data_IF_324432743269
#
_entry.id   IF_324432743269
#
_cell.length_a   1.000
_cell.length_b   1.000
_cell.length_c   1.000
_cell.angle_alpha   90.00
_cell.angle_beta   90.00
_cell.angle_gamma   90.00
#
_symmetry.space_group_name_H-M   'P 1'
#
loop_
_entity.id
_entity.type
_entity.pdbx_description
1 polymer ?
#
# COMPACT_ATOMS: atom_id res chain seq x y z
N UNK A 1 -11.04 36.78 -2.45
CA UNK A 1 -10.58 35.17 -1.30
C UNK A 1 -9.06 34.72 -1.85
N UNK A 2 -8.26 34.52 -0.93
CA UNK A 2 -6.68 34.43 -0.53
C UNK A 2 -6.74 33.37 -1.56
N UNK A 3 -5.67 33.21 -2.31
CA UNK A 3 -5.56 31.93 -3.26
C UNK A 3 -4.48 31.37 -2.10
N UNK A 4 -4.80 30.22 -1.79
CA UNK A 4 -4.26 29.54 -0.80
C UNK A 4 -3.00 28.59 -1.78
N UNK A 5 -2.29 28.97 -1.76
CA UNK A 5 -1.04 28.05 -2.54
C UNK A 5 -0.86 26.76 -1.77
N UNK A 6 -0.29 26.13 -2.66
CA UNK A 6 0.20 24.28 -2.00
C UNK A 6 1.62 25.01 -0.72
N UNK A 7 1.99 25.37 -1.10
CA UNK A 7 3.64 25.86 0.19
C UNK A 7 2.42 26.32 1.74
N UNK A 8 1.55 27.22 1.43
CA UNK A 8 0.92 27.05 2.70
C UNK A 8 -0.06 25.98 3.39
N UNK A 9 -0.43 25.44 2.44
CA UNK A 9 -1.53 24.77 2.91
C UNK A 9 -0.66 22.57 3.33
N UNK A 10 0.46 22.88 2.96
CA UNK A 10 1.41 22.06 3.50
C UNK A 10 1.60 22.38 4.81
N UNK A 11 2.40 23.65 5.13
CA UNK A 11 2.72 24.23 6.69
C UNK A 11 1.71 23.78 7.20
N UNK A 12 0.41 24.22 6.87
CA UNK A 12 -0.90 23.94 7.60
C UNK A 12 -0.95 22.35 8.10
N UNK A 13 -1.04 21.70 7.00
CA UNK A 13 -0.68 20.27 7.33
C UNK A 13 0.33 20.06 8.24
N UNK A 14 1.34 19.73 8.21
CA UNK A 14 2.32 19.32 8.89
C UNK A 14 2.36 20.19 10.19
N UNK A 15 1.95 20.83 10.34
CA UNK A 15 1.91 21.79 11.63
C UNK A 15 1.16 21.32 12.59
N UNK A 16 0.25 20.24 12.24
CA UNK A 16 -1.39 19.63 12.89
C UNK A 16 -0.72 18.25 13.88
N UNK A 17 -1.19 17.53 14.75
CA UNK A 17 -1.08 16.28 15.37
C UNK A 17 -0.36 15.02 14.37
N UNK A 18 0.27 14.05 14.96
CA UNK A 18 0.43 12.49 13.86
C UNK A 18 -0.94 12.46 13.39
N UNK A 19 -1.93 12.38 14.20
CA UNK A 19 -3.41 11.44 13.56
C UNK A 19 -3.53 12.90 12.81
N UNK A 20 -4.04 13.73 12.91
CA UNK A 20 -4.68 14.62 11.89
C UNK A 20 -3.89 14.32 10.48
N UNK A 21 -2.88 14.60 10.69
CA UNK A 21 -1.58 14.26 9.34
C UNK A 21 -1.92 12.77 8.72
N UNK A 22 -2.15 11.92 9.53
CA UNK A 22 -2.42 10.64 9.02
C UNK A 22 -3.93 10.30 8.49
N UNK A 23 -4.27 11.29 8.69
CA UNK A 23 -5.80 11.44 8.27
C UNK A 23 -6.10 12.11 6.89
N UNK A 24 -5.38 12.88 7.18
CA UNK A 24 -5.31 13.87 5.83
C UNK A 24 -4.57 13.46 4.56
N UNK A 25 -3.08 12.59 5.14
CA UNK A 25 -2.37 11.87 4.24
C UNK A 25 -3.34 10.82 3.22
N UNK A 26 -4.17 10.01 4.14
CA UNK A 26 -5.07 8.93 3.66
C UNK A 26 -6.01 9.20 2.81
N UNK A 27 -6.56 10.67 3.00
CA UNK A 27 -7.51 11.16 2.50
C UNK A 27 -7.27 11.37 0.64
N UNK A 28 -6.08 12.45 1.21
CA UNK A 28 -5.17 12.90 -0.59
C UNK A 28 -4.99 11.46 -1.14
N UNK A 29 -4.48 10.38 -0.78
CA UNK A 29 -4.26 9.24 -1.14
C UNK A 29 -5.06 8.61 -1.78
N UNK A 30 -6.50 8.41 -1.35
CA UNK A 30 -7.79 8.11 -1.76
C UNK A 30 -7.93 8.55 -2.59
N UNK A 31 -7.77 9.92 -2.83
CA UNK A 31 -8.47 11.32 -3.95
C UNK A 31 -7.48 11.18 -5.00
N UNK A 32 -6.77 10.16 -4.90
CA UNK A 32 -5.48 9.89 -6.18
C UNK A 32 -5.81 8.81 -6.65
N UNK A 33 -6.31 7.94 -5.97
CA UNK A 33 -6.59 6.69 -6.50
C UNK A 33 -7.66 6.42 -7.55
N UNK A 34 -7.44 6.10 -8.85
CA UNK A 34 -8.15 5.92 -9.53
C UNK A 34 -8.95 3.89 -9.84
N UNK A 35 -9.97 4.57 -10.50
CA UNK A 35 -10.81 3.45 -10.63
C UNK A 35 -9.65 2.61 -10.81
N UNK A 36 -9.23 0.84 -10.52
CA UNK A 36 -8.84 0.03 -10.87
C UNK A 36 -8.85 -0.21 -12.40
N UNK A 37 -8.08 -0.19 -13.36
CA UNK A 37 -8.77 -0.90 -15.06
C UNK A 37 -8.31 -2.08 -14.22
N UNK A 38 -9.81 -2.87 -15.55
CA UNK A 38 -10.44 -4.10 -15.04
C UNK A 38 -9.49 -5.23 -15.48
N UNK A 39 -8.76 -4.88 -16.54
CA UNK A 39 -7.16 -5.54 -17.02
C UNK A 39 -6.54 -5.96 -15.91
N UNK A 40 -6.38 -5.15 -15.19
CA UNK A 40 -5.36 -5.19 -14.16
C UNK A 40 -5.83 -5.88 -12.96
N UNK A 41 -7.54 -5.56 -12.80
CA UNK A 41 -7.83 -6.26 -11.43
C UNK A 41 -8.23 -8.20 -12.15
N UNK A 42 -8.13 -8.21 -13.53
CA UNK A 42 -8.18 -9.44 -13.79
C UNK A 42 -6.69 -10.31 -13.68
N UNK A 43 -5.92 -9.58 -14.01
CA UNK A 43 -4.39 -10.23 -14.23
C UNK A 43 -3.85 -10.20 -12.75
N UNK A 44 -4.66 -9.47 -11.63
CA UNK A 44 -4.61 -9.83 -10.46
C UNK A 44 -5.06 -11.12 -9.72
N UNK A 45 -6.19 -11.44 -10.22
CA UNK A 45 -7.38 -12.82 -9.55
C UNK A 45 -6.96 -14.12 -10.39
N UNK A 46 -6.18 -13.74 -11.60
CA UNK A 46 -5.52 -14.82 -12.37
C UNK A 46 -4.30 -14.86 -11.59
N UNK A 47 -3.38 -14.14 -10.87
CA UNK A 47 -2.13 -14.39 -10.53
C UNK A 47 -2.13 -15.24 -9.08
N UNK A 48 -3.34 -14.49 -8.35
CA UNK A 48 -3.77 -15.19 -7.25
C UNK A 48 -4.62 -16.49 -7.51
N UNK A 49 -5.03 -17.00 -8.24
CA UNK A 49 -5.58 -18.22 -8.15
C UNK A 49 -4.70 -18.77 -8.55
N UNK A 50 -3.42 -18.82 -9.71
CA UNK A 50 -2.08 -19.37 -10.12
C UNK A 50 -1.29 -19.93 -8.86
N UNK A 51 -1.18 -18.81 -7.87
CA UNK A 51 -0.14 -18.85 -6.67
C UNK A 51 -1.10 -19.88 -5.89
N UNK A 52 -2.29 -19.62 -5.56
CA UNK A 52 -2.65 -20.64 -4.69
C UNK A 52 -2.67 -22.01 -5.34
N UNK A 53 -2.83 -22.31 -6.54
CA UNK A 53 -3.00 -23.74 -7.24
C UNK A 53 -1.51 -24.28 -6.54
N UNK A 54 -0.72 -23.66 -7.17
CA UNK A 54 0.95 -23.73 -6.80
C UNK A 54 1.38 -24.40 -5.58
N UNK A 55 0.96 -23.35 -4.65
CA UNK A 55 0.59 -23.97 -2.89
C UNK A 55 0.15 -25.24 -3.14
N UNK A 56 -1.04 -25.08 -2.97
CA UNK A 56 -1.86 -26.09 -2.80
C UNK A 56 -1.51 -27.93 -3.77
N UNK A 57 -0.45 -27.68 -4.85
CA UNK A 57 -0.04 -28.56 -5.29
C UNK A 57 1.02 -28.51 -5.08
N UNK A 58 2.14 -28.04 -4.10
CA UNK A 58 3.50 -28.54 -3.66
C UNK A 58 4.50 -28.28 -4.54
N UNK A 59 3.82 -27.51 -5.81
CA UNK A 59 5.03 -26.96 -6.92
C UNK A 59 5.87 -26.04 -6.65
N UNK A 60 5.77 -25.29 -5.99
CA UNK A 60 6.48 -24.19 -4.89
C UNK A 60 6.58 -24.19 -3.36
N UNK A 61 8.08 -24.10 -3.79
CA UNK A 61 8.80 -24.21 -2.07
C UNK A 61 8.42 -22.73 -1.35
N UNK A 62 8.18 -23.24 -0.35
CA UNK A 62 7.78 -21.70 1.02
C UNK A 62 8.75 -22.13 1.67
N UNK A 63 8.87 -20.53 2.62
CA UNK A 63 9.69 -20.36 3.57
C UNK A 63 8.93 -20.55 4.35
N UNK A 64 9.23 -20.47 6.12
CA UNK A 64 8.45 -20.65 7.39
C UNK A 64 8.33 -18.67 7.64
N UNK A 65 7.22 -18.70 8.23
CA UNK A 65 6.73 -17.02 8.31
C UNK A 65 7.99 -16.88 9.25
N UNK A 66 8.05 -17.72 10.08
CA UNK A 66 9.76 -17.48 11.38
C UNK A 66 10.72 -16.49 10.34
N UNK A 67 10.74 -17.45 9.81
CA UNK A 67 12.52 -17.36 8.67
C UNK A 67 12.04 -15.85 7.74
N UNK A 68 11.01 -15.85 7.66
CA UNK A 68 10.91 -14.50 6.63
C UNK A 68 10.68 -13.34 7.56
N UNK A 69 9.81 -13.01 8.37
CA UNK A 69 10.18 -12.47 9.78
C UNK A 69 11.41 -12.03 10.20
N UNK A 70 12.29 -12.77 10.34
CA UNK A 70 13.82 -12.68 10.75
C UNK A 70 15.01 -11.50 9.96
N UNK A 71 14.23 -12.16 8.22
CA UNK A 71 14.71 -11.48 7.56
C UNK A 71 14.37 -10.03 7.21
N UNK A 72 13.00 -9.83 7.16
CA UNK A 72 12.70 -8.63 7.38
C UNK A 72 13.08 -7.63 8.20
N UNK A 73 13.20 -8.02 10.10
CA UNK A 73 13.49 -7.26 11.11
C UNK A 73 14.86 -7.55 11.11
N UNK A 74 15.55 -8.86 11.03
CA UNK A 74 17.32 -8.55 10.58
C UNK A 74 17.84 -8.06 9.92
N UNK A 75 18.36 -6.56 10.85
CA UNK A 75 19.21 -5.81 10.02
C UNK A 75 20.44 -6.06 10.31
N UNK A 76 21.52 -6.24 9.87
CA UNK A 76 22.52 -5.64 10.13
C UNK A 76 23.09 -4.43 9.99
#
# INVERSE_FOLDING_TARGET
>A
MADMNIDTLLDQALNRSERERAVLAEALISSLEKEPEMDVEKAWQDEIGRRVAELDSGATSTLPWEEVRRKLHGRD
#
